data_IF_088681129808
#
_entry.id   IF_088681129808
#
_cell.length_a   1.000
_cell.length_b   1.000
_cell.length_c   1.000
_cell.angle_alpha   90.00
_cell.angle_beta   90.00
_cell.angle_gamma   90.00
#
_symmetry.space_group_name_H-M   'P 1'
#
loop_
_entity.id
_entity.type
_entity.pdbx_description
1 polymer ?
#
# COMPACT_ATOMS: atom_id res chain seq x y z
N UNK A 1 1.58 -15.68 27.10
CA UNK A 1 0.99 -15.05 25.75
C UNK A 1 2.55 -15.77 24.86
N UNK A 2 2.20 -17.52 24.13
CA UNK A 2 3.10 -17.81 23.42
C UNK A 2 3.71 -17.35 22.27
N UNK A 3 4.53 -16.47 22.39
CA UNK A 3 5.55 -15.92 21.32
C UNK A 3 5.88 -16.60 20.22
N UNK A 4 5.80 -17.88 20.26
CA UNK A 4 6.62 -18.92 19.31
C UNK A 4 5.23 -18.29 17.95
N UNK A 5 4.40 -18.72 18.32
CA UNK A 5 3.41 -18.19 17.23
C UNK A 5 3.56 -17.83 16.18
N UNK A 6 4.13 -16.20 16.56
CA UNK A 6 3.91 -14.97 15.77
C UNK A 6 5.63 -14.15 15.67
N UNK A 7 6.83 -15.75 14.95
CA UNK A 7 8.01 -15.63 15.01
C UNK A 7 8.18 -15.01 13.67
N UNK A 8 7.00 -15.15 12.85
CA UNK A 8 7.47 -14.75 11.21
C UNK A 8 6.47 -13.18 10.91
N UNK A 9 5.49 -12.79 11.80
CA UNK A 9 4.73 -11.53 12.08
C UNK A 9 5.70 -10.62 12.48
N UNK A 10 6.64 -11.10 13.80
CA UNK A 10 7.73 -10.40 14.60
C UNK A 10 8.72 -10.01 13.59
N UNK A 11 8.86 -11.12 12.96
CA UNK A 11 10.29 -11.18 11.89
C UNK A 11 9.96 -9.61 10.76
N UNK A 12 8.76 -10.02 10.05
CA UNK A 12 8.34 -8.86 8.96
C UNK A 12 7.82 -7.63 10.21
N UNK A 13 7.57 -7.19 10.77
CA UNK A 13 7.61 -6.24 11.77
C UNK A 13 9.06 -5.59 12.12
N UNK A 14 9.78 -6.36 12.46
CA UNK A 14 11.20 -6.04 12.99
C UNK A 14 11.85 -5.49 11.56
N UNK A 15 11.81 -6.02 11.16
CA UNK A 15 12.48 -5.58 9.58
C UNK A 15 11.71 -4.51 8.94
N UNK A 16 10.45 -3.93 8.93
CA UNK A 16 9.64 -2.81 8.59
C UNK A 16 10.26 -2.04 9.50
N UNK A 17 10.39 -2.29 10.71
CA UNK A 17 11.12 -0.96 11.72
C UNK A 17 12.11 -0.37 11.39
N UNK A 18 12.64 -1.56 10.89
CA UNK A 18 14.53 -1.04 10.65
C UNK A 18 14.58 -0.26 9.60
N UNK A 19 13.69 -0.57 8.47
CA UNK A 19 13.86 0.37 7.19
C UNK A 19 13.05 1.41 7.78
N UNK A 20 11.71 1.79 8.25
CA UNK A 20 11.42 2.90 8.79
C UNK A 20 12.72 3.69 9.02
N UNK A 21 13.14 3.35 10.23
CA UNK A 21 14.23 4.17 10.79
C UNK A 21 15.29 4.06 10.31
N UNK A 22 16.36 3.30 9.28
CA UNK A 22 17.24 3.97 8.41
C UNK A 22 16.47 4.77 7.40
N UNK A 23 14.80 4.70 6.87
CA UNK A 23 14.78 5.86 5.91
C UNK A 23 14.70 7.28 6.90
N UNK A 24 13.70 7.47 7.83
CA UNK A 24 14.29 8.30 9.24
C UNK A 24 15.21 9.02 8.79
N UNK A 25 16.78 8.70 9.17
CA UNK A 25 17.91 9.24 9.37
C UNK A 25 18.57 9.47 7.68
N UNK A 26 18.26 8.55 6.91
CA UNK A 26 18.94 8.89 5.36
C UNK A 26 18.10 10.14 4.67
N UNK A 27 16.64 9.83 4.76
CA UNK A 27 15.94 10.91 4.41
C UNK A 27 14.87 11.54 5.70
N UNK A 28 14.91 12.31 6.32
CA UNK A 28 14.06 12.92 7.58
C UNK A 28 12.76 13.66 6.84
N UNK A 29 12.98 14.17 5.21
CA UNK A 29 11.62 14.89 4.65
C UNK A 29 10.88 13.75 4.60
N UNK A 30 10.69 12.32 5.16
CA UNK A 30 10.05 11.34 4.54
C UNK A 30 9.19 10.83 5.88
N UNK A 31 9.45 11.65 6.84
CA UNK A 31 7.97 11.86 7.96
C UNK A 31 7.94 13.45 8.30
N UNK A 32 7.83 13.95 7.42
CA UNK A 32 7.06 15.23 7.50
C UNK A 32 5.88 15.43 7.16
N UNK A 33 4.98 16.22 7.90
CA UNK A 33 3.63 16.29 7.97
C UNK A 33 3.02 16.41 6.45
N UNK A 34 3.73 16.86 5.31
CA UNK A 34 3.25 17.12 4.30
C UNK A 34 3.24 15.40 3.94
N UNK A 35 4.63 14.83 3.50
CA UNK A 35 4.51 13.75 2.90
C UNK A 35 3.24 12.15 3.63
N UNK A 36 4.05 12.22 5.01
CA UNK A 36 2.64 11.66 5.73
C UNK A 36 1.26 12.24 5.29
N UNK A 37 0.83 13.35 4.99
CA UNK A 37 -0.21 13.55 4.46
C UNK A 37 -1.00 13.39 2.88
N UNK A 38 -0.02 13.43 2.04
CA UNK A 38 0.45 13.26 0.69
C UNK A 38 0.49 11.66 0.69
N UNK A 39 0.64 10.66 1.46
CA UNK A 39 1.21 9.30 1.17
C UNK A 39 -0.48 8.70 1.14
N UNK A 40 -1.59 8.78 2.23
CA UNK A 40 -2.82 8.40 1.72
C UNK A 40 -3.60 8.97 0.57
N UNK A 41 -3.23 9.92 0.38
CA UNK A 41 -3.86 10.85 -0.65
C UNK A 41 -3.59 10.39 -1.86
N UNK A 42 -2.25 9.56 -1.97
CA UNK A 42 -1.71 9.24 -3.07
C UNK A 42 -2.03 7.71 -3.77
N UNK A 43 -2.12 6.90 -2.77
CA UNK A 43 -2.86 5.64 -2.64
C UNK A 43 -4.34 5.73 -2.28
N UNK A 44 -5.23 6.60 -2.26
CA UNK A 44 -6.92 6.49 -2.19
C UNK A 44 -7.06 5.48 -3.64
N UNK A 45 -6.87 6.31 -4.71
CA UNK A 45 -7.08 5.30 -6.05
C UNK A 45 -6.89 3.79 -6.09
N UNK A 46 -5.76 3.08 -5.68
CA UNK A 46 -5.58 1.96 -5.63
C UNK A 46 -6.88 1.69 -4.53
N UNK A 47 -6.99 2.29 -3.21
CA UNK A 47 -7.66 1.80 -2.29
C UNK A 47 -8.91 1.39 -2.77
N UNK A 48 -9.56 2.29 -3.38
CA UNK A 48 -11.04 2.34 -3.98
C UNK A 48 -10.79 1.38 -5.07
N UNK A 49 -10.40 0.68 -5.41
CA UNK A 49 -10.46 -0.06 -6.61
C UNK A 49 -10.12 -1.55 -5.69
N UNK A 50 -9.18 -1.26 -5.06
CA UNK A 50 -8.74 -2.83 -3.82
C UNK A 50 -9.97 -2.91 -3.20
N UNK A 51 -10.56 -2.18 -2.84
CA UNK A 51 -12.45 -2.50 -2.15
C UNK A 51 -13.26 -3.50 -3.43
N UNK A 52 -13.64 -2.51 -4.63
CA UNK A 52 -13.96 -3.60 -5.53
C UNK A 52 -13.54 -5.06 -5.98
N UNK A 53 -12.57 -5.33 -6.01
CA UNK A 53 -11.36 -6.28 -5.86
C UNK A 53 -12.16 -7.11 -5.50
N UNK A 54 -12.07 -6.83 -4.11
CA UNK A 54 -12.43 -7.76 -2.66
C UNK A 54 -13.52 -8.47 -2.75
N UNK A 55 -14.83 -8.07 -3.64
CA UNK A 55 -16.04 -7.94 -3.81
C UNK A 55 -16.12 -9.36 -4.89
N UNK A 56 -15.30 -9.10 -6.10
CA UNK A 56 -14.89 -9.82 -6.93
C UNK A 56 -14.65 -11.42 -6.46
N UNK A 57 -13.38 -10.98 -5.37
CA UNK A 57 -12.67 -12.04 -5.19
C UNK A 57 -13.40 -12.99 -4.58
N UNK A 58 -14.76 -12.58 -3.49
CA UNK A 58 -15.41 -12.95 -2.77
C UNK A 58 -16.66 -13.64 -3.36
N UNK A 59 -16.68 -13.59 -4.88
CA UNK A 59 -17.80 -14.18 -5.53
C UNK A 59 -16.49 -15.18 -6.18
N UNK A 60 -15.79 -15.65 -5.98
CA UNK A 60 -14.72 -16.88 -6.71
C UNK A 60 -14.35 -16.29 -7.89
N UNK A 61 -14.06 -14.87 -8.60
CA UNK A 61 -13.50 -14.28 -9.39
C UNK A 61 -12.12 -13.95 -9.44
N UNK A 62 -11.78 -13.91 -10.38
CA UNK A 62 -10.20 -13.00 -11.11
C UNK A 62 -10.51 -12.20 -11.56
N UNK A 63 -10.40 -11.60 -11.34
CA UNK A 63 -10.26 -10.00 -12.38
C UNK A 63 -9.37 -9.36 -12.59
N UNK A 64 -8.40 -9.82 -13.33
CA UNK A 64 -7.39 -9.23 -14.05
C UNK A 64 -7.59 -7.90 -14.85
N UNK A 65 -8.78 -7.69 -15.42
CA UNK A 65 -8.85 -6.50 -16.54
C UNK A 65 -8.48 -4.98 -15.40
N UNK A 66 -9.35 -5.38 -14.37
CA UNK A 66 -9.71 -3.53 -13.42
C UNK A 66 -8.23 -3.31 -13.40
N UNK A 67 -7.25 -4.06 -13.38
CA UNK A 67 -5.78 -3.73 -12.98
C UNK A 67 -5.54 -2.87 -14.48
N UNK A 68 -5.47 -3.10 -16.08
CA UNK A 68 -5.50 -2.85 -17.04
C UNK A 68 -5.87 -1.67 -17.31
N UNK A 69 -7.45 -1.67 -16.66
CA UNK A 69 -8.18 0.00 -16.89
C UNK A 69 -7.63 0.58 -15.59
N UNK A 70 -7.41 0.63 -14.65
CA UNK A 70 -6.76 1.10 -13.92
C UNK A 70 -5.46 2.21 -14.15
N UNK A 71 -4.80 1.31 -14.76
CA UNK A 71 -3.38 1.77 -15.29
C UNK A 71 -3.70 2.93 -16.43
N UNK A 72 -4.39 2.69 -17.65
CA UNK A 72 -4.97 3.59 -18.66
C UNK A 72 -5.29 4.26 -18.15
N UNK A 73 -6.60 4.53 -17.39
CA UNK A 73 -7.54 5.85 -16.70
C UNK A 73 -6.30 6.86 -15.85
N UNK A 74 -5.21 6.28 -15.12
CA UNK A 74 -4.37 6.74 -14.54
C UNK A 74 -3.18 7.22 -15.69
N UNK A 75 -3.09 6.93 -16.50
CA UNK A 75 -2.25 7.62 -17.20
C UNK A 75 -3.29 9.05 -17.92
N UNK A 76 -4.08 8.78 -18.66
CA UNK A 76 -5.16 9.76 -19.03
C UNK A 76 -5.64 10.75 -18.00
N UNK A 77 -5.50 10.21 -16.83
CA UNK A 77 -6.25 11.04 -15.82
C UNK A 77 -4.40 12.13 -15.42
N UNK A 78 -3.85 11.63 -15.48
CA UNK A 78 -2.30 12.30 -15.30
C UNK A 78 -2.11 13.31 -16.20
N UNK A 79 -1.93 12.80 -17.45
CA UNK A 79 -2.16 13.67 -18.61
C UNK A 79 -2.87 14.86 -18.88
N UNK A 80 -4.14 14.80 -18.04
CA UNK A 80 -5.07 15.65 -18.00
C UNK A 80 -4.67 16.78 -17.37
#
# INVERSE_FOLDING_TARGET
MQFSRYKRELSAALACGVLLAAVGVIAPSFFSTANLRDLPLNNAPVLLVAIGMTMVILVGQIDISVGSQFAVAGVAAGWL
#
